data_IF_127820945180
#
_entry.id   IF_127820945180
#
_cell.length_a   1.000
_cell.length_b   1.000
_cell.length_c   1.000
_cell.angle_alpha   90.00
_cell.angle_beta   90.00
_cell.angle_gamma   90.00
#
_symmetry.space_group_name_H-M   'P 1'
#
loop_
_entity.id
_entity.type
_entity.pdbx_description
1 polymer ?
#
# COMPACT_ATOMS: atom_id res chain seq x y z
N UNK A 1 10.58 -5.17 7.31
CA UNK A 1 9.89 -4.45 8.37
C UNK A 1 8.72 -4.80 8.53
N UNK A 2 8.22 -5.60 9.93
CA UNK A 2 6.49 -5.22 9.98
C UNK A 2 6.08 -4.03 10.09
N UNK A 3 4.63 -3.75 9.03
CA UNK A 3 4.37 -2.68 9.18
C UNK A 3 3.59 -2.55 10.26
N UNK A 4 3.23 -1.38 10.82
CA UNK A 4 2.39 -0.92 12.49
C UNK A 4 1.59 -0.09 12.09
N UNK A 5 0.42 -0.51 12.25
CA UNK A 5 -0.77 0.63 12.11
C UNK A 5 -0.75 1.60 13.21
N UNK A 6 -0.50 3.01 12.73
CA UNK A 6 -0.36 4.04 13.98
C UNK A 6 -1.86 4.56 14.26
N UNK A 7 -2.16 4.65 15.40
CA UNK A 7 -3.42 4.92 15.98
C UNK A 7 -3.30 5.75 17.20
N UNK A 8 -1.81 6.60 17.38
CA UNK A 8 -1.61 7.53 18.26
C UNK A 8 -1.43 8.92 17.51
N UNK A 9 -1.81 9.61 17.91
CA UNK A 9 -0.98 10.75 17.80
C UNK A 9 0.70 10.89 18.01
N UNK A 10 1.43 10.97 16.69
CA UNK A 10 3.43 11.20 17.10
C UNK A 10 3.88 12.27 17.98
N UNK A 11 4.51 12.07 18.66
CA UNK A 11 5.19 13.20 19.20
C UNK A 11 6.74 12.93 19.38
N UNK A 12 7.64 13.86 19.35
CA UNK A 12 8.78 14.32 19.72
C UNK A 12 10.23 13.03 18.96
N UNK A 13 9.32 12.61 17.41
CA UNK A 13 9.77 11.24 17.19
C UNK A 13 10.74 12.42 15.31
N UNK A 14 11.55 12.02 15.07
CA UNK A 14 12.34 12.85 14.16
C UNK A 14 11.53 12.96 12.57
N UNK A 15 10.66 12.35 12.11
CA UNK A 15 10.13 12.54 10.96
C UNK A 15 8.45 13.85 11.42
N UNK A 16 8.38 14.25 12.51
CA UNK A 16 7.11 14.94 12.77
C UNK A 16 7.68 16.07 13.78
N UNK A 17 9.13 16.57 13.46
CA UNK A 17 9.46 17.55 14.61
C UNK A 17 9.66 18.84 13.65
N UNK A 18 9.05 20.06 13.88
CA UNK A 18 9.07 21.18 13.28
C UNK A 18 8.23 21.30 11.96
N UNK A 19 7.71 22.01 11.97
CA UNK A 19 7.12 22.61 11.34
C UNK A 19 7.58 23.78 10.26
N UNK A 20 7.63 23.66 8.97
CA UNK A 20 8.32 24.77 7.97
C UNK A 20 7.20 25.31 7.48
N UNK A 21 7.79 26.36 6.52
CA UNK A 21 6.42 27.00 5.44
C UNK A 21 5.50 25.94 4.81
N UNK A 22 4.14 26.24 4.82
CA UNK A 22 2.98 25.22 3.95
C UNK A 22 3.21 24.09 5.00
N UNK A 23 3.48 23.90 6.32
CA UNK A 23 3.00 22.71 7.26
C UNK A 23 3.85 21.57 7.00
N UNK A 24 5.54 21.73 5.54
CA UNK A 24 6.27 21.20 5.92
C UNK A 24 7.12 20.64 6.96
N UNK A 25 7.79 19.74 6.73
CA UNK A 25 9.19 19.18 8.26
C UNK A 25 10.17 19.99 7.63
N UNK A 26 11.11 20.62 8.39
CA UNK A 26 12.26 20.97 8.32
C UNK A 26 13.40 19.82 7.69
N UNK A 27 12.91 19.39 8.35
CA UNK A 27 13.85 18.18 8.04
C UNK A 27 13.33 17.36 6.27
N UNK A 28 12.46 17.74 5.63
CA UNK A 28 12.16 17.52 4.57
C UNK A 28 12.87 18.32 3.39
N UNK A 29 13.18 19.92 4.04
CA UNK A 29 14.06 20.54 3.36
C UNK A 29 15.78 20.56 3.61
N UNK A 30 15.99 19.69 4.28
CA UNK A 30 17.74 19.33 4.58
C UNK A 30 17.43 20.52 5.54
N UNK A 31 16.98 21.33 6.62
CA UNK A 31 17.43 22.08 7.60
C UNK A 31 17.01 21.66 8.96
N UNK A 32 18.20 21.99 9.74
CA UNK A 32 18.22 21.27 11.12
C UNK A 32 17.06 21.35 11.67
N UNK A 33 16.40 20.44 12.54
CA UNK A 33 15.16 20.01 12.83
C UNK A 33 15.08 20.74 14.90
N UNK A 34 13.79 21.41 15.04
CA UNK A 34 13.36 21.49 16.59
C UNK A 34 12.56 20.27 16.72
N UNK A 35 13.29 19.90 18.01
CA UNK A 35 12.83 18.55 18.89
C UNK A 35 11.67 18.81 19.66
N UNK A 36 11.49 20.28 19.84
CA UNK A 36 10.22 20.65 20.75
C UNK A 36 8.82 20.79 19.68
N UNK A 37 9.07 21.32 17.78
CA UNK A 37 8.07 21.62 17.46
C UNK A 37 7.65 20.36 17.31
N UNK A 38 6.51 20.62 16.19
CA UNK A 38 5.55 19.50 15.45
C UNK A 38 4.68 20.44 14.21
N UNK A 39 5.04 19.24 13.27
CA UNK A 39 4.43 19.55 11.79
C UNK A 39 2.76 19.58 12.01
N UNK A 40 2.04 18.76 12.99
CA UNK A 40 0.90 18.95 13.25
C UNK A 40 0.29 20.38 14.59
N UNK A 41 -1.11 20.41 13.44
CA UNK A 41 -2.20 20.24 12.74
C UNK A 41 -2.23 20.60 11.30
N UNK A 42 -1.24 19.53 10.58
CA UNK A 42 -1.43 19.48 9.10
C UNK A 42 -1.53 18.20 8.27
N UNK A 43 -2.23 18.68 6.82
CA UNK A 43 -2.17 17.37 6.60
C UNK A 43 -0.77 16.84 5.76
N UNK A 44 -0.23 17.55 5.32
CA UNK A 44 1.13 17.38 4.20
C UNK A 44 2.43 17.03 5.08
N UNK A 45 2.05 17.77 6.14
CA UNK A 45 3.38 17.47 7.23
C UNK A 45 3.09 16.23 7.79
N UNK A 46 1.77 15.66 8.03
CA UNK A 46 1.65 14.15 9.18
C UNK A 46 1.81 13.42 7.53
N UNK A 47 1.49 13.32 6.76
CA UNK A 47 1.70 12.41 5.59
C UNK A 47 2.88 12.22 5.20
N UNK A 48 3.65 13.58 4.90
CA UNK A 48 5.18 13.60 4.81
C UNK A 48 5.99 12.81 5.82
N UNK A 49 5.66 12.87 7.10
CA UNK A 49 6.11 12.72 8.03
C UNK A 49 5.72 10.89 8.59
N UNK A 50 4.90 10.25 8.33
CA UNK A 50 4.35 9.05 8.28
C UNK A 50 4.81 8.30 7.27
N UNK A 51 4.76 8.52 5.74
CA UNK A 51 5.47 8.12 4.99
C UNK A 51 7.19 7.80 5.05
N UNK A 52 7.65 8.74 5.86
CA UNK A 52 9.50 8.73 6.02
C UNK A 52 9.54 7.85 7.29
N UNK A 53 8.59 8.21 8.41
CA UNK A 53 8.64 7.13 9.34
C UNK A 53 8.55 5.40 8.82
N UNK A 54 7.92 5.13 8.03
CA UNK A 54 7.55 3.98 7.65
C UNK A 54 8.98 3.59 6.50
N UNK A 55 9.51 4.27 5.92
CA UNK A 55 10.41 3.81 5.10
C UNK A 55 11.39 4.30 6.14
N UNK A 56 11.48 4.32 7.53
CA UNK A 56 12.75 4.34 8.62
C UNK A 56 13.69 5.75 8.26
N UNK A 57 13.88 6.19 7.44
CA UNK A 57 14.13 7.57 7.24
C UNK A 57 13.56 8.67 6.83
N UNK A 58 14.24 10.19 7.79
CA UNK A 58 13.83 11.49 7.12
C UNK A 58 13.62 11.22 5.99
N UNK A 59 12.88 12.19 5.80
CA UNK A 59 11.92 12.20 4.48
C UNK A 59 12.71 13.19 3.59
N UNK A 60 14.32 12.97 3.70
CA UNK A 60 15.32 13.66 2.65
C UNK A 60 14.82 13.13 0.85
N UNK A 61 14.86 11.84 1.20
CA UNK A 61 14.58 11.36 0.02
C UNK A 61 13.46 11.62 -1.03
N UNK A 62 12.53 11.41 -0.23
CA UNK A 62 11.25 11.86 -1.00
C UNK A 62 10.43 13.38 -0.16
N UNK A 63 10.57 13.86 -0.69
CA UNK A 63 10.37 15.34 -0.26
C UNK A 63 9.29 16.00 -1.08
N UNK A 64 8.25 15.22 -0.78
CA UNK A 64 6.61 15.75 -1.19
C UNK A 64 6.52 17.09 -0.58
N UNK A 65 7.33 18.34 -0.64
CA UNK A 65 6.91 19.84 -0.72
C UNK A 65 6.34 20.47 -1.27
N UNK A 66 4.94 19.99 -1.42
CA UNK A 66 3.89 20.93 -2.13
C UNK A 66 2.36 20.98 -1.61
N UNK A 67 1.31 21.77 -2.09
CA UNK A 67 0.09 21.54 -1.89
C UNK A 67 -0.55 20.00 -1.94
N UNK A 68 -0.96 19.52 -1.27
CA UNK A 68 -1.83 18.18 -0.94
C UNK A 68 -2.25 17.71 -2.27
N UNK A 69 -2.46 18.29 -3.57
CA UNK A 69 -3.42 18.23 -4.45
C UNK A 69 -2.13 17.66 -5.55
N UNK A 70 -0.78 18.39 -5.26
CA UNK A 70 -0.11 18.17 -6.65
C UNK A 70 1.20 17.09 -5.62
N UNK A 71 0.90 16.32 -4.93
CA UNK A 71 1.53 14.92 -4.32
C UNK A 71 2.09 13.87 -5.50
N UNK A 72 0.62 13.58 -6.28
CA UNK A 72 0.99 12.98 -7.22
C UNK A 72 2.14 13.43 -8.33
N UNK A 73 1.74 14.74 -9.14
CA UNK A 73 3.22 15.14 -10.10
C UNK A 73 4.01 15.33 -9.22
N UNK A 74 4.19 15.51 -7.81
CA UNK A 74 5.58 15.48 -7.15
C UNK A 74 6.28 14.36 -7.22
N UNK A 75 5.39 13.69 -6.32
CA UNK A 75 6.12 11.85 -6.61
C UNK A 75 6.00 11.23 -7.52
N UNK A 76 5.22 11.80 -8.63
CA UNK A 76 6.17 10.92 -9.96
C UNK A 76 7.46 11.55 -10.05
N UNK A 77 7.68 13.18 -10.78
CA UNK A 77 9.42 13.05 -10.57
C UNK A 77 10.08 12.84 -9.82
N UNK A 78 9.93 12.09 -8.90
CA UNK A 78 10.77 11.62 -7.80
C UNK A 78 10.59 10.22 -7.98
N UNK A 79 9.71 9.39 -9.09
CA UNK A 79 10.34 8.06 -9.43
C UNK A 79 9.58 7.16 -8.53
N UNK A 80 8.76 7.76 -7.46
CA UNK A 80 7.71 6.77 -7.07
C UNK A 80 7.06 6.61 -7.82
N UNK A 81 6.09 4.93 -7.27
CA UNK A 81 5.16 4.46 -7.73
C UNK A 81 3.80 5.20 -7.57
N UNK A 82 2.66 4.96 -8.52
CA UNK A 82 1.79 5.63 -8.30
C UNK A 82 0.48 4.50 -8.35
N UNK A 83 -0.53 3.95 -7.31
CA UNK A 83 -1.30 3.63 -7.57
C UNK A 83 -2.90 4.19 -7.61
N UNK A 84 -3.83 3.56 -8.38
CA UNK A 84 -5.17 4.21 -8.84
C UNK A 84 -6.35 3.41 -7.64
N UNK A 85 -5.24 2.32 -6.65
CA UNK A 85 -6.26 2.27 -5.60
C UNK A 85 -5.27 2.31 -4.52
N UNK A 86 -5.82 2.32 -3.08
CA UNK A 86 -4.84 2.54 -1.83
C UNK A 86 -3.89 1.57 -1.58
N UNK A 87 -3.22 1.78 -1.02
CA UNK A 87 -1.46 0.65 -0.78
C UNK A 87 -1.73 1.06 0.50
N UNK A 88 -1.01 -0.19 1.53
CA UNK A 88 -1.12 -0.34 2.53
C UNK A 88 0.43 0.65 2.69
N UNK A 89 0.47 1.93 3.72
CA UNK A 89 1.38 2.79 4.10
C UNK A 89 1.63 4.01 2.95
N UNK A 90 0.93 3.93 1.85
CA UNK A 90 0.86 5.03 0.98
C UNK A 90 0.03 5.90 1.40
N UNK A 91 0.32 7.45 0.67
CA UNK A 91 -0.56 8.29 0.73
C UNK A 91 -1.29 8.43 -0.38
N UNK A 92 -2.93 8.45 -0.11
CA UNK A 92 -4.39 8.67 -0.75
C UNK A 92 -4.14 10.47 -0.81
N UNK A 93 -4.56 11.05 -2.21
CA UNK A 93 -4.50 12.36 -2.77
C UNK A 93 -5.93 12.45 -2.93
N UNK A 94 -6.30 13.94 -2.43
CA UNK A 94 -7.50 14.54 -2.96
C UNK A 94 -7.14 15.57 -4.03
N UNK A 95 -7.99 15.88 -4.82
CA UNK A 95 -7.87 17.56 -5.38
C UNK A 95 -9.14 17.57 -4.57
N UNK A 96 -9.40 19.17 -4.56
CA UNK A 96 -10.43 20.10 -4.06
C UNK A 96 -11.03 20.97 -4.97
N UNK A 97 -12.06 20.79 -5.07
CA UNK A 97 -12.15 21.54 -6.28
C UNK A 97 -11.99 21.06 -8.47
N UNK A 98 -12.06 21.99 -9.00
CA UNK A 98 -11.73 21.48 -10.67
C UNK A 98 -10.44 22.32 -10.55
N UNK A 99 -9.89 22.72 -10.24
CA UNK A 99 -8.44 23.38 -10.40
C UNK A 99 -6.91 23.09 -9.52
N UNK A 100 -6.12 22.66 -9.75
CA UNK A 100 -5.14 22.09 -9.80
C UNK A 100 -4.26 23.37 -9.19
N UNK A 101 -3.86 23.45 -8.15
CA UNK A 101 -2.51 24.88 -7.59
C UNK A 101 -2.95 25.67 -6.53
N UNK A 102 -4.27 25.18 -5.66
CA UNK A 102 -4.43 25.62 -4.74
C UNK A 102 -5.86 26.61 -4.85
N UNK A 103 -6.28 26.91 -5.84
CA UNK A 103 -6.97 27.93 -6.10
C UNK A 103 -8.79 27.60 -5.56
N UNK A 104 -8.66 26.62 -5.43
CA UNK A 104 -9.88 26.04 -5.33
C UNK A 104 -9.70 25.39 -3.42
N UNK A 105 -8.75 25.60 -2.98
CA UNK A 105 -8.06 24.55 -1.69
C UNK A 105 -6.75 23.98 -2.12
N UNK A 106 -6.12 23.46 -1.04
CA UNK A 106 -4.85 22.60 -1.29
C UNK A 106 -4.73 21.26 -1.41
N UNK A 107 -6.16 20.77 -1.46
CA UNK A 107 -6.58 19.52 -1.27
C UNK A 107 -6.46 18.91 0.03
N UNK A 108 -6.32 17.50 0.15
CA UNK A 108 -6.02 16.35 1.19
C UNK A 108 -5.26 15.37 0.74
N UNK A 109 -4.43 15.00 1.77
CA UNK A 109 -3.26 13.82 1.73
C UNK A 109 -3.62 12.69 3.16
N UNK A 110 -3.68 11.55 3.43
CA UNK A 110 -3.40 10.65 4.47
C UNK A 110 -2.94 9.55 4.32
N UNK A 111 -2.78 8.99 5.44
CA UNK A 111 -1.65 7.69 5.11
C UNK A 111 -2.85 6.30 5.20
N UNK A 112 -2.95 5.36 4.45
CA UNK A 112 -3.38 4.07 4.76
C UNK A 112 -2.64 3.02 5.40
N UNK A 113 -3.62 3.12 7.01
CA UNK A 113 -2.83 2.24 8.01
C UNK A 113 -3.39 0.54 7.91
N UNK A 114 -4.52 0.08 7.21
CA UNK A 114 -4.61 -1.01 6.54
C UNK A 114 -6.08 -0.61 6.02
N UNK A 115 -5.99 -2.12 5.13
CA UNK A 115 -6.88 -2.25 3.95
C UNK A 115 -7.93 -3.82 4.62
N UNK A 116 -8.94 -3.13 4.66
CA UNK A 116 -9.87 -4.32 5.81
C UNK A 116 -10.25 -4.91 4.45
N UNK A 117 -10.40 -4.76 3.09
CA UNK A 117 -11.32 -5.25 2.22
C UNK A 117 -11.03 -4.16 1.06
N UNK A 118 -11.21 -4.66 -0.38
CA UNK A 118 -11.13 -4.02 -1.68
C UNK A 118 -12.16 -2.75 -1.88
N UNK A 119 -12.93 -2.40 -0.37
CA UNK A 119 -13.93 -1.29 -0.46
C UNK A 119 -13.52 -0.31 0.74
N UNK A 120 -12.93 -1.20 1.86
CA UNK A 120 -12.76 -0.75 2.67
C UNK A 120 -11.45 -0.11 3.39
N UNK A 121 -11.01 1.04 4.08
CA UNK A 121 -9.57 1.23 4.35
C UNK A 121 -9.74 1.57 5.46
N UNK A 122 -8.54 1.60 6.89
CA UNK A 122 -8.51 2.96 7.72
C UNK A 122 -7.26 3.34 7.66
N UNK A 123 -7.37 4.62 7.28
CA UNK A 123 -6.50 5.81 7.50
C UNK A 123 -5.88 6.33 8.67
N UNK A 124 -4.71 7.33 8.67
CA UNK A 124 -4.53 8.45 9.87
C UNK A 124 -4.43 9.19 8.65
N UNK A 125 -5.11 10.35 10.16
CA UNK A 125 -5.03 11.67 9.09
C UNK A 125 -4.42 12.54 10.09
N UNK A 126 -4.11 13.87 9.64
CA UNK A 126 -4.44 15.34 10.23
C UNK A 126 -4.92 16.16 9.13
N UNK A 127 -5.28 17.58 9.70
CA UNK A 127 -5.80 18.26 8.64
C UNK A 127 -5.58 20.32 9.22
N UNK A 128 -5.22 20.74 8.41
CA UNK A 128 -5.14 22.13 8.47
C UNK A 128 -6.10 22.81 9.48
N UNK A 129 -5.15 23.27 10.84
CA UNK A 129 -5.76 23.92 11.89
C UNK A 129 -6.83 22.82 12.25
N UNK A 130 -6.77 22.10 12.92
CA UNK A 130 -7.89 21.21 12.78
C UNK A 130 -7.56 21.21 14.67
N UNK A 131 -8.96 20.67 14.94
CA UNK A 131 -9.14 20.96 16.26
C UNK A 131 -8.64 19.65 17.13
N UNK A 132 -8.42 18.78 15.97
CA UNK A 132 -7.75 17.28 16.61
C UNK A 132 -6.58 17.41 15.68
N UNK A 133 -5.39 17.06 15.96
CA UNK A 133 -4.09 16.84 15.22
C UNK A 133 -3.87 16.13 14.89
N UNK A 134 -4.17 14.81 15.16
CA UNK A 134 -4.66 13.40 14.55
C UNK A 134 -6.01 13.04 14.70
N UNK A 135 -6.30 11.62 14.05
CA UNK A 135 -7.19 10.71 14.25
C UNK A 135 -6.78 9.82 13.30
N UNK A 136 -7.81 8.44 13.33
CA UNK A 136 -7.56 7.10 12.42
C UNK A 136 -9.34 7.48 11.65
N UNK A 137 -9.71 7.11 10.75
CA UNK A 137 -10.93 7.00 9.99
C UNK A 137 -10.88 5.73 8.95
N UNK A 138 -12.49 5.54 9.09
CA UNK A 138 -12.34 4.30 8.56
C UNK A 138 -12.97 4.81 7.07
N UNK A 139 -12.91 4.74 6.06
CA UNK A 139 -13.07 4.97 4.17
C UNK A 139 -13.64 4.15 3.87
N UNK A 140 -14.58 3.76 3.06
CA UNK A 140 -14.92 3.32 2.47
C UNK A 140 -15.68 3.61 0.85
N UNK A 141 -14.87 2.94 -0.25
CA UNK A 141 -14.90 3.12 -1.52
C UNK A 141 -16.32 3.30 -2.29
N UNK A 142 -17.26 4.66 -1.95
CA UNK A 142 -18.39 4.64 -2.96
C UNK A 142 -17.70 5.66 -4.04
N UNK A 143 -18.44 4.84 -5.53
CA UNK A 143 -18.03 5.67 -6.43
C UNK A 143 -16.56 6.88 -6.83
N UNK A 144 -15.61 5.52 -6.25
CA UNK A 144 -14.03 5.89 -6.48
C UNK A 144 -13.47 6.97 -5.72
N UNK A 145 -14.57 7.55 -4.96
CA UNK A 145 -13.99 9.01 -3.71
C UNK A 145 -13.31 8.55 -2.52
N UNK A 146 -13.29 7.05 -1.93
CA UNK A 146 -13.29 6.88 -0.68
C UNK A 146 -13.59 7.72 0.47
N UNK A 147 -14.67 8.01 0.14
CA UNK A 147 -15.59 8.69 1.45
C UNK A 147 -15.44 10.03 1.71
N UNK A 148 -14.30 11.06 0.72
CA UNK A 148 -14.41 11.84 0.71
C UNK A 148 -15.50 13.03 0.40
N UNK A 149 -15.98 14.29 0.27
CA UNK A 149 -17.29 15.00 0.46
C UNK A 149 -17.15 15.29 -1.02
N UNK A 150 -17.99 15.25 -1.72
CA UNK A 150 -18.25 15.80 -3.67
C UNK A 150 -17.39 16.81 -3.86
N UNK A 151 -16.70 17.96 -3.12
CA UNK A 151 -15.99 18.99 -3.67
C UNK A 151 -14.48 18.21 -3.92
N UNK A 152 -14.33 17.20 -3.19
CA UNK A 152 -12.85 16.31 -3.32
C UNK A 152 -12.71 15.17 -4.72
N UNK A 153 -11.89 14.96 -5.24
CA UNK A 153 -11.49 14.15 -6.51
C UNK A 153 -10.28 13.47 -5.64
N UNK A 154 -10.92 11.84 -5.47
CA UNK A 154 -9.62 10.94 -5.72
C UNK A 154 -8.44 11.27 -6.92
N UNK A 155 -7.47 11.16 -6.61
CA UNK A 155 -6.19 11.18 -7.77
C UNK A 155 -5.79 10.21 -7.77
N UNK A 156 -5.46 9.36 -6.87
CA UNK A 156 -4.30 7.79 -6.44
C UNK A 156 -3.82 8.10 -4.76
N UNK A 157 -3.04 7.18 -4.96
CA UNK A 157 -2.11 6.80 -3.99
C UNK A 157 -0.70 6.60 -3.86
N UNK A 158 0.30 7.09 -3.51
CA UNK A 158 1.53 7.20 -3.54
C UNK A 158 2.00 5.93 -2.49
N UNK A 159 2.13 4.96 -3.76
CA UNK A 159 2.91 3.78 -2.97
C UNK A 159 4.05 3.94 -2.10
N UNK A 160 4.51 3.50 -1.04
CA UNK A 160 5.34 3.61 0.35
C UNK A 160 5.97 2.37 -0.22
N UNK A 161 7.39 2.70 -0.57
CA UNK A 161 8.50 1.60 -1.24
C UNK A 161 9.00 0.72 -0.08
N UNK A 162 9.22 1.13 1.29
CA UNK A 162 9.07 0.16 2.30
C UNK A 162 8.22 -0.98 2.37
N UNK A 163 7.21 -0.81 2.11
CA UNK A 163 6.11 -1.51 2.57
C UNK A 163 5.46 -2.74 1.40
N UNK A 164 5.51 -4.14 1.59
CA UNK A 164 5.41 -4.82 0.75
C UNK A 164 3.49 -4.64 0.99
N UNK A 165 2.95 -4.49 -0.11
CA UNK A 165 1.53 -4.20 -0.29
C UNK A 165 0.39 -5.62 -0.78
N UNK A 166 1.29 -6.95 -0.47
CA UNK A 166 0.77 -7.61 -0.98
C UNK A 166 0.17 -7.83 -2.42
N UNK A 167 -0.50 -9.11 -2.93
CA UNK A 167 -0.86 -9.23 -4.45
C UNK A 167 -2.24 -9.54 -3.95
N UNK A 168 -3.27 -8.68 -4.48
CA UNK A 168 -4.23 -8.84 -3.57
C UNK A 168 -5.16 -9.15 -5.54
N UNK A 169 -5.76 -10.23 -5.77
CA UNK A 169 -6.95 -10.44 -6.55
C UNK A 169 -8.29 -10.63 -6.19
N UNK A 170 -9.46 -10.52 -6.36
CA UNK A 170 -10.99 -10.75 -5.74
C UNK A 170 -11.23 -10.44 -4.64
N UNK A 171 -10.58 -9.26 -3.73
CA UNK A 171 -10.55 -8.96 -2.50
C UNK A 171 -9.65 -9.80 -1.63
N UNK A 172 -8.59 -10.70 -2.11
CA UNK A 172 -8.01 -11.55 -1.37
C UNK A 172 -6.79 -11.55 -1.16
N UNK A 173 -5.64 -11.39 -0.37
CA UNK A 173 -4.42 -11.51 -0.68
C UNK A 173 -3.41 -13.17 -1.12
N UNK A 174 -3.09 -12.93 -2.09
CA UNK A 174 -2.15 -14.05 -2.56
C UNK A 174 -0.44 -13.99 -2.28
N UNK A 175 -0.41 -13.07 -1.28
CA UNK A 175 1.56 -13.30 -0.69
C UNK A 175 1.83 -14.36 -0.33
N UNK A 176 0.57 -15.38 0.47
CA UNK A 176 1.06 -16.77 1.01
C UNK A 176 1.36 -17.57 -0.30
N UNK A 177 0.81 -17.34 -1.27
CA UNK A 177 1.24 -18.00 -2.46
C UNK A 177 1.57 -17.76 -3.61
N UNK A 178 2.07 -16.56 -4.19
CA UNK A 178 3.44 -15.33 -4.54
C UNK A 178 4.02 -14.63 -3.30
N UNK A 179 5.26 -15.20 -4.45
CA UNK A 179 6.21 -14.10 -3.73
C UNK A 179 7.29 -14.14 -5.45
N UNK A 180 7.59 -12.70 -5.91
CA UNK A 180 7.93 -11.81 -7.15
C UNK A 180 9.07 -12.62 -7.26
N UNK A 181 9.99 -12.76 -6.30
CA UNK A 181 11.68 -12.89 -6.40
C UNK A 181 11.68 -14.12 -6.60
N UNK A 182 11.28 -15.55 -5.80
CA UNK A 182 11.05 -17.04 -5.92
C UNK A 182 10.59 -17.56 -7.15
N UNK A 183 9.64 -16.35 -7.59
CA UNK A 183 8.86 -17.05 -8.92
C UNK A 183 9.69 -16.75 -9.84
N UNK A 184 10.64 -15.93 -9.80
CA UNK A 184 11.47 -15.58 -11.33
C UNK A 184 12.78 -16.35 -11.39
N UNK A 185 13.27 -16.63 -9.44
CA UNK A 185 14.11 -17.65 -9.30
C UNK A 185 14.35 -18.92 -9.82
N UNK A 186 12.84 -19.75 -9.82
CA UNK A 186 12.23 -20.51 -9.93
C UNK A 186 11.86 -20.80 -11.68
N UNK A 187 11.52 -19.83 -12.34
CA UNK A 187 11.30 -19.99 -13.71
C UNK A 187 12.25 -19.21 -14.74
N UNK A 188 13.34 -19.68 -15.20
CA UNK A 188 14.30 -18.94 -16.20
C UNK A 188 13.38 -18.70 -17.34
N UNK A 189 12.64 -18.99 -18.03
CA UNK A 189 11.58 -18.10 -18.82
C UNK A 189 11.06 -16.82 -18.43
N UNK A 190 10.66 -16.54 -17.14
CA UNK A 190 9.96 -15.74 -16.63
C UNK A 190 11.34 -15.15 -15.94
N UNK A 191 12.37 -15.37 -15.75
CA UNK A 191 13.58 -13.80 -15.34
C UNK A 191 14.47 -13.85 -16.49
N UNK A 192 13.65 -14.38 -17.69
CA UNK A 192 14.72 -13.76 -19.18
C UNK A 192 13.93 -12.79 -19.35
N UNK A 193 12.43 -13.16 -19.43
CA UNK A 193 11.45 -12.43 -20.28
C UNK A 193 11.06 -10.88 -19.19
N UNK A 194 10.83 -11.09 -17.73
CA UNK A 194 10.37 -10.10 -17.04
C UNK A 194 11.68 -9.76 -16.30
N UNK A 195 12.54 -10.24 -15.60
CA UNK A 195 13.69 -10.00 -14.57
C UNK A 195 12.85 -10.44 -13.23
N UNK A 196 13.19 -9.48 -12.54
CA UNK A 196 12.85 -9.59 -11.43
C UNK A 196 11.33 -8.06 -11.07
N UNK A 197 10.90 -7.31 -12.31
CA UNK A 197 9.63 -7.24 -12.15
C UNK A 197 8.54 -7.55 -11.36
N UNK A 198 8.43 -7.13 -10.65
CA UNK A 198 7.37 -7.68 -9.60
C UNK A 198 5.55 -7.68 -10.44
N UNK A 199 5.42 -6.60 -10.56
CA UNK A 199 4.23 -6.63 -11.22
C UNK A 199 4.08 -7.23 -12.80
N UNK A 200 4.94 -7.26 -13.25
CA UNK A 200 5.22 -8.38 -14.80
C UNK A 200 4.86 -9.79 -14.79
N UNK A 201 5.85 -10.07 -13.06
CA UNK A 201 5.82 -11.16 -12.65
C UNK A 201 4.17 -11.54 -12.38
N UNK A 202 3.73 -11.16 -11.36
CA UNK A 202 2.43 -10.95 -10.77
C UNK A 202 1.26 -11.44 -11.96
N UNK A 203 1.18 -10.03 -13.05
CA UNK A 203 0.27 -9.91 -14.06
C UNK A 203 0.48 -11.49 -15.00
N UNK A 204 1.59 -12.21 -14.76
CA UNK A 204 1.56 -13.64 -15.50
C UNK A 204 1.18 -14.38 -14.40
N UNK A 205 1.73 -14.23 -13.33
CA UNK A 205 1.24 -15.40 -12.37
C UNK A 205 -0.82 -15.40 -12.07
N UNK A 206 -1.16 -13.93 -12.36
CA UNK A 206 -2.44 -14.29 -12.47
C UNK A 206 -3.36 -14.77 -13.60
N UNK A 207 -2.29 -14.48 -14.90
CA UNK A 207 -3.11 -15.08 -16.25
C UNK A 207 -2.62 -16.29 -16.62
N UNK A 208 -1.43 -16.79 -16.30
CA UNK A 208 -1.01 -17.80 -17.22
C UNK A 208 -0.38 -18.83 -15.82
N UNK A 209 0.44 -18.28 -14.88
CA UNK A 209 0.83 -19.20 -13.99
C UNK A 209 0.11 -20.20 -12.95
N UNK A 210 -1.16 -19.43 -12.39
CA UNK A 210 -1.98 -20.64 -11.53
C UNK A 210 -2.35 -21.42 -12.67
N UNK A 211 -3.22 -20.89 -13.39
CA UNK A 211 -3.34 -22.44 -14.92
C UNK A 211 -2.79 -23.52 -14.82
N UNK A 212 -1.54 -22.93 -15.18
CA UNK A 212 0.07 -24.02 -15.02
C UNK A 212 0.30 -24.89 -13.55
N UNK A 213 -0.53 -24.69 -12.64
CA UNK A 213 0.25 -24.78 -11.52
C UNK A 213 1.60 -24.12 -11.29
N UNK A 214 1.72 -23.18 -11.80
CA UNK A 214 3.19 -23.03 -11.53
C UNK A 214 3.35 -22.41 -9.96
N UNK A 215 4.33 -22.82 -9.12
CA UNK A 215 4.74 -22.82 -7.76
C UNK A 215 5.07 -21.26 -7.62
N UNK A 216 4.32 -20.96 -7.29
CA UNK A 216 4.51 -18.89 -7.10
C UNK A 216 5.40 -19.08 -5.39
N UNK A 217 5.55 -19.52 -4.69
CA UNK A 217 5.97 -19.13 -3.42
C UNK A 217 6.61 -20.79 -2.92
N UNK A 218 7.66 -20.28 -1.80
CA UNK A 218 8.24 -21.41 -0.69
C UNK A 218 6.95 -21.88 -0.19
N UNK A 219 5.85 -21.27 0.25
CA UNK A 219 4.96 -21.68 1.04
C UNK A 219 4.02 -22.25 0.88
N UNK A 220 3.52 -22.52 -0.80
CA UNK A 220 2.72 -23.12 -1.13
C UNK A 220 2.84 -23.98 -2.84
N UNK A 221 2.78 -25.03 -2.94
CA UNK A 221 2.93 -25.92 -3.87
C UNK A 221 1.57 -26.72 -4.17
N UNK A 222 0.97 -25.92 -5.44
CA UNK A 222 -0.36 -26.23 -6.16
C UNK A 222 -0.59 -27.76 -5.97
N UNK A 223 0.84 -28.41 -6.82
CA UNK A 223 0.38 -29.93 -6.83
C UNK A 223 0.38 -30.56 -5.95
N UNK A 224 1.21 -30.37 -4.86
CA UNK A 224 1.22 -30.92 -3.47
C UNK A 224 -0.35 -30.91 -3.15
N UNK A 225 -0.85 -29.47 -2.67
CA UNK A 225 -2.31 -29.23 -1.79
C UNK A 225 -3.40 -30.14 -2.83
N UNK A 226 -2.99 -30.32 -4.21
CA UNK A 226 -4.21 -31.05 -4.68
C UNK A 226 -4.05 -32.34 -4.53
N UNK A 227 -3.08 -32.74 -4.56
CA UNK A 227 -2.90 -34.52 -4.43
C UNK A 227 -2.87 -34.43 -2.75
N UNK A 228 -2.40 -33.78 -1.88
CA UNK A 228 -3.04 -34.41 -0.21
C UNK A 228 -4.43 -34.08 0.15
N UNK A 229 -5.14 -33.24 -0.42
CA UNK A 229 -6.62 -32.49 -0.46
C UNK A 229 -7.58 -33.00 -1.17
N UNK A 230 -8.20 -34.51 -1.33
CA UNK A 230 -9.22 -35.22 -2.35
C UNK A 230 -10.33 -34.66 -2.40
N UNK A 231 -10.80 -34.01 -1.52
CA UNK A 231 -12.05 -32.89 -1.00
C UNK A 231 -12.39 -32.00 -2.22
N UNK A 232 -10.99 -30.98 -2.22
CA UNK A 232 -10.60 -30.05 -2.67
C UNK A 232 -10.57 -30.56 -4.09
N UNK A 233 -9.94 -31.57 -4.65
CA UNK A 233 -9.48 -32.36 -6.10
C UNK A 233 -10.52 -31.92 -6.36
N UNK A 234 -11.79 -32.98 -5.64
CA UNK A 234 -12.98 -33.24 -6.22
C UNK A 234 -14.10 -32.17 -6.39
N UNK A 235 -13.50 -31.06 -5.68
CA UNK A 235 -14.73 -29.86 -5.66
C UNK A 235 -13.78 -28.81 -7.13
N UNK A 236 -13.09 -28.88 -7.49
CA UNK A 236 -12.09 -28.12 -8.43
C UNK A 236 -11.51 -28.37 -9.66
N UNK A 237 -11.24 -29.81 -9.45
CA UNK A 237 -11.12 -30.59 -10.64
C UNK A 237 -9.74 -29.88 -11.44
N UNK A 238 -10.06 -29.74 -12.74
CA UNK A 238 -9.18 -29.13 -13.53
C UNK A 238 -9.28 -27.57 -13.52
N UNK A 239 -10.00 -26.45 -12.45
CA UNK A 239 -10.00 -25.11 -12.61
C UNK A 239 -8.91 -24.77 -11.67
N UNK A 240 -7.08 -24.99 -11.81
CA UNK A 240 -6.10 -25.22 -11.32
C UNK A 240 -6.50 -23.57 -10.63
N UNK A 241 -6.64 -22.27 -10.47
CA UNK A 241 -6.40 -20.84 -9.88
C UNK A 241 -7.28 -21.36 -8.30
N UNK A 242 -8.62 -22.27 -8.51
CA UNK A 242 -8.78 -22.52 -7.76
C UNK A 242 -8.42 -23.29 -6.30
N UNK A 243 -6.93 -23.99 -6.77
CA UNK A 243 -5.87 -24.33 -5.91
C UNK A 243 -5.94 -23.72 -4.94
N UNK A 244 -5.34 -22.32 -5.23
CA UNK A 244 -4.54 -20.85 -4.84
C UNK A 244 -5.34 -20.21 -4.04
N UNK A 245 -6.59 -20.01 -4.66
CA UNK A 245 -8.06 -19.25 -3.85
C UNK A 245 -8.40 -20.30 -2.65
N UNK A 246 -8.96 -21.25 -2.76
CA UNK A 246 -9.17 -22.17 -1.67
C UNK A 246 -7.87 -22.38 -0.76
N UNK A 247 -6.28 -22.23 -0.58
CA UNK A 247 -5.80 -22.19 0.25
C UNK A 247 -5.46 -21.19 1.11
N UNK A 248 -5.76 -20.09 0.30
CA UNK A 248 -6.01 -18.92 1.05
C UNK A 248 -6.81 -18.27 1.78
N UNK A 249 -8.43 -18.44 1.14
CA UNK A 249 -9.52 -18.18 2.12
C UNK A 249 -9.95 -19.20 3.16
N UNK A 250 -9.57 -20.41 2.90
CA UNK A 250 -10.01 -21.36 3.63
C UNK A 250 -8.84 -22.65 4.32
N UNK A 251 -7.55 -23.15 3.57
CA UNK A 251 -6.90 -24.15 3.78
C UNK A 251 -6.12 -23.97 5.17
N UNK A 252 -5.41 -22.49 5.03
CA UNK A 252 -4.66 -22.21 5.94
C UNK A 252 -5.61 -21.69 7.64
N UNK A 253 -6.70 -21.18 7.42
CA UNK A 253 -7.71 -21.77 8.92
C UNK A 253 -7.63 -22.77 8.77
N UNK A 254 -8.03 -23.74 8.60
CA UNK A 254 -8.13 -24.93 8.30
C UNK A 254 -6.71 -25.76 8.67
N UNK A 255 -5.57 -25.60 9.16
CA UNK A 255 -3.99 -26.01 9.38
C UNK A 255 -3.88 -26.96 8.22
N UNK A 256 -4.39 -27.08 7.01
CA UNK A 256 -4.09 -27.81 5.86
C UNK A 256 -2.78 -27.18 5.11
N UNK A 257 -1.82 -28.53 4.78
CA UNK A 257 -0.28 -28.36 4.71
C UNK A 257 -0.31 -27.67 3.19
N UNK A 258 0.44 -26.55 3.17
CA UNK A 258 0.28 -25.94 1.55
C UNK A 258 1.75 -26.67 0.82
N UNK A 259 2.73 -27.30 1.09
CA UNK A 259 3.33 -27.49 0.85
C UNK A 259 4.10 -29.09 1.34
N UNK A 260 4.94 -29.89 0.99
CA UNK A 260 5.55 -31.12 1.35
C UNK A 260 6.73 -31.22 2.55
N UNK A 261 7.01 -29.86 2.97
CA UNK A 261 8.30 -29.15 3.94
C UNK A 261 8.12 -28.71 4.96
N UNK A 262 6.80 -28.85 5.39
CA UNK A 262 5.92 -28.65 7.02
C UNK A 262 5.78 -30.02 7.46
#
# INVERSE_FOLDING_TARGET
MEFKMRTTKPTNIPYYIRKADGGYSDACKGKPTDPTATVLSNCVGYANGRFAEIIGKPCIEYQLVCNAENFIERAKSMGLKISDKPTLGGIMVWQKGSTLGGKDGAGHVCVVEKIVNENTIITSESGYNAKSPFWNQTRTNKNGNWGASSEYRFRGCIVNPAVNNGYWLNGYDYSPVFNPEYYANRYADLRGAFGFDADLLWAHFQTFGMNELRRGSEEFDPIYYRDHNPDVAQAYKDDNPMYYFHYIAFGKNERRQGNGNQ
#
